data_IF_894533237287
#
_entry.id   IF_894533237287
#
_cell.length_a   1.000
_cell.length_b   1.000
_cell.length_c   1.000
_cell.angle_alpha   90.00
_cell.angle_beta   90.00
_cell.angle_gamma   90.00
#
_symmetry.space_group_name_H-M   'P 1'
#
loop_
_entity.id
_entity.type
_entity.pdbx_description
1 polymer ?
#
# COMPACT_ATOMS: atom_id res chain seq x y z
N UNK A 1 19.85 13.10 10.43
CA UNK A 1 18.95 11.44 10.10
C UNK A 1 18.07 11.10 10.90
N UNK A 2 18.07 10.70 12.02
CA UNK A 2 17.23 9.86 13.00
C UNK A 2 15.60 10.47 12.21
N UNK A 3 15.70 11.93 12.45
CA UNK A 3 14.20 12.22 12.27
C UNK A 3 13.52 12.20 10.51
N UNK A 4 14.74 11.68 9.76
CA UNK A 4 14.66 12.23 8.11
C UNK A 4 13.96 9.96 7.74
N UNK A 5 14.68 9.32 8.79
CA UNK A 5 14.36 8.02 8.29
C UNK A 5 13.26 7.99 9.24
N UNK A 6 12.70 8.24 9.99
CA UNK A 6 11.38 8.22 10.99
C UNK A 6 10.24 8.89 9.97
N UNK A 7 10.62 9.94 9.01
CA UNK A 7 9.57 10.39 8.17
C UNK A 7 9.36 9.48 6.76
N UNK A 8 10.24 8.71 5.98
CA UNK A 8 9.89 7.74 5.77
C UNK A 8 9.82 6.63 5.87
N UNK A 9 10.16 5.86 7.02
CA UNK A 9 9.47 5.16 7.73
C UNK A 9 8.09 4.86 8.19
N UNK A 10 7.41 6.23 8.37
CA UNK A 10 6.10 6.68 9.03
C UNK A 10 5.62 6.71 7.56
N UNK A 11 5.73 7.51 6.45
CA UNK A 11 5.66 7.47 4.83
C UNK A 11 5.53 5.76 4.36
N UNK A 12 6.19 5.03 4.49
CA UNK A 12 6.28 3.57 4.29
C UNK A 12 4.74 3.02 5.29
N UNK A 13 4.92 2.94 6.62
CA UNK A 13 4.08 2.73 7.34
C UNK A 13 2.54 3.20 7.23
N UNK A 14 2.16 4.05 7.01
CA UNK A 14 0.95 4.49 6.23
C UNK A 14 0.55 3.97 5.04
N UNK A 15 1.37 3.67 4.40
CA UNK A 15 1.09 2.69 3.07
C UNK A 15 0.75 1.52 2.98
N UNK A 16 0.74 0.80 4.34
CA UNK A 16 0.68 -1.06 4.83
C UNK A 16 -0.74 -0.88 5.06
N UNK A 17 -0.94 0.43 5.86
CA UNK A 17 -2.97 0.13 6.24
C UNK A 17 -3.95 0.24 5.09
N UNK A 18 -3.40 0.38 3.80
CA UNK A 18 -4.45 0.48 2.96
C UNK A 18 -4.54 -0.63 2.27
N UNK A 19 -5.66 -1.03 2.72
CA UNK A 19 -6.59 -2.28 1.36
C UNK A 19 -5.84 -3.05 0.85
N UNK A 20 -4.65 -4.29 1.56
CA UNK A 20 -4.18 -5.13 0.29
C UNK A 20 -5.24 -5.60 -0.86
N UNK A 21 -5.23 -4.72 -1.82
CA UNK A 21 -5.78 -5.43 -2.95
C UNK A 21 -4.93 -6.30 -3.08
N UNK A 22 -5.15 -7.58 -3.74
CA UNK A 22 -4.38 -8.68 -4.20
C UNK A 22 -4.09 -8.46 -5.63
N UNK A 23 -3.03 -7.97 -6.06
CA UNK A 23 -2.62 -7.94 -7.31
C UNK A 23 -2.53 -9.57 -7.52
N UNK A 24 -1.68 -9.95 -9.13
CA UNK A 24 -1.02 -11.09 -10.16
C UNK A 24 0.54 -11.07 -9.31
N UNK A 25 0.85 -11.80 -9.15
CA UNK A 25 2.12 -12.15 -9.21
C UNK A 25 3.34 -11.31 -10.14
N UNK A 26 3.73 -10.34 -10.07
CA UNK A 26 5.19 -9.74 -10.68
C UNK A 26 5.98 -10.15 -10.70
N UNK A 27 6.63 -10.64 -11.67
CA UNK A 27 8.39 -11.06 -11.86
C UNK A 27 9.12 -9.67 -12.07
N UNK A 28 10.69 -10.16 -11.96
CA UNK A 28 11.25 -8.68 -11.40
C UNK A 28 11.32 -8.12 -12.81
N UNK A 29 11.13 -8.75 -14.23
CA UNK A 29 10.99 -7.82 -15.26
C UNK A 29 10.19 -6.93 -15.33
N UNK A 30 8.57 -7.32 -14.79
CA UNK A 30 7.63 -6.14 -14.78
C UNK A 30 7.43 -5.49 -14.24
N UNK A 31 6.47 -4.34 -15.33
CA UNK A 31 6.55 -3.07 -14.53
C UNK A 31 7.98 -2.13 -14.24
N UNK A 32 8.71 -2.49 -15.67
CA UNK A 32 9.33 -1.27 -16.02
C UNK A 32 8.96 -0.19 -16.39
N UNK A 33 9.82 1.17 -16.36
CA UNK A 33 9.72 2.31 -17.01
C UNK A 33 10.88 2.60 -17.73
N UNK A 34 10.98 3.56 -18.99
CA UNK A 34 12.28 4.32 -18.97
C UNK A 34 11.46 5.65 -19.09
N UNK A 35 11.96 7.06 -19.47
CA UNK A 35 11.29 8.41 -19.46
C UNK A 35 12.29 9.20 -19.74
N UNK A 36 11.99 10.42 -20.45
CA UNK A 36 12.99 11.28 -20.94
C UNK A 36 12.05 12.37 -20.42
N UNK A 37 13.24 13.47 -19.73
CA UNK A 37 12.28 14.64 -18.90
C UNK A 37 12.87 15.90 -19.23
N UNK A 38 12.55 17.06 -19.48
CA UNK A 38 12.90 18.28 -20.04
C UNK A 38 12.35 19.79 -19.16
N UNK A 39 13.12 20.92 -18.81
CA UNK A 39 11.74 21.81 -18.15
C UNK A 39 13.07 23.17 -17.52
N UNK A 40 12.50 23.31 -16.74
CA UNK A 40 13.58 24.57 -16.46
C UNK A 40 13.20 24.50 -14.64
N UNK A 41 14.90 24.74 -13.99
CA UNK A 41 15.57 24.82 -12.85
C UNK A 41 15.83 26.03 -12.57
N UNK A 42 15.26 26.19 -11.20
CA UNK A 42 15.76 27.87 -11.06
C UNK A 42 15.88 28.09 -8.98
N UNK A 43 17.19 28.53 -8.67
CA UNK A 43 17.65 28.52 -7.52
C UNK A 43 16.20 29.33 -6.39
N UNK A 44 16.27 28.83 -5.08
CA UNK A 44 15.14 29.71 -4.34
C UNK A 44 16.17 30.69 -3.35
N UNK A 45 17.14 30.79 -3.80
CA UNK A 45 17.82 32.00 -3.05
C UNK A 45 17.33 33.61 -3.68
N UNK A 46 17.89 34.15 -2.61
CA UNK A 46 17.16 35.61 -3.19
C UNK A 46 17.19 36.24 -4.62
N UNK A 47 17.66 35.58 -5.59
CA UNK A 47 17.95 36.04 -7.03
C UNK A 47 16.61 36.08 -7.67
N UNK A 48 16.82 36.58 -9.07
CA UNK A 48 15.51 36.64 -9.89
C UNK A 48 15.03 35.42 -10.21
N UNK A 49 14.46 35.40 -9.80
CA UNK A 49 13.25 33.42 -10.07
C UNK A 49 12.90 33.55 -11.32
N UNK A 50 12.54 34.59 -12.46
CA UNK A 50 12.86 34.11 -13.78
C UNK A 50 14.59 34.42 -14.74
N UNK A 51 14.83 35.35 -14.31
CA UNK A 51 15.87 36.00 -14.53
C UNK A 51 17.04 34.53 -14.84
N UNK A 52 17.38 33.53 -13.43
CA UNK A 52 17.86 33.07 -13.25
C UNK A 52 17.73 31.35 -13.51
N UNK A 53 16.62 31.09 -14.46
CA UNK A 53 16.00 29.71 -14.80
C UNK A 53 16.89 29.26 -15.87
N UNK A 54 17.32 28.33 -16.08
CA UNK A 54 17.37 27.13 -16.66
C UNK A 54 17.54 26.02 -17.28
N UNK A 55 17.82 25.75 -18.31
CA UNK A 55 16.83 24.42 -19.04
C UNK A 55 17.98 22.87 -18.42
N UNK A 56 16.74 22.08 -18.14
CA UNK A 56 17.28 21.02 -17.01
C UNK A 56 16.71 19.78 -18.86
N UNK A 57 17.77 18.79 -18.58
CA UNK A 57 17.00 17.08 -19.11
C UNK A 57 17.51 16.37 -18.74
N UNK A 58 17.06 15.08 -18.19
CA UNK A 58 17.21 14.41 -17.83
C UNK A 58 16.61 12.74 -18.74
N UNK A 59 17.16 11.82 -17.46
CA UNK A 59 16.46 10.41 -17.97
C UNK A 59 16.03 9.24 -16.83
N UNK A 60 15.33 9.14 -16.76
CA UNK A 60 14.80 8.18 -15.61
C UNK A 60 14.62 6.19 -16.38
N UNK A 61 14.64 6.21 -15.17
CA UNK A 61 14.37 4.21 -15.54
C UNK A 61 13.50 3.97 -14.21
N UNK A 62 12.42 3.88 -14.05
CA UNK A 62 11.68 3.49 -12.88
C UNK A 62 10.99 2.08 -13.07
N UNK A 63 10.93 1.28 -11.34
CA UNK A 63 10.03 -0.10 -11.22
C UNK A 63 9.10 0.16 -10.43
N UNK A 64 7.97 -0.07 -10.87
CA UNK A 64 6.60 -0.08 -9.55
C UNK A 64 6.72 -1.23 -9.02
N UNK A 65 6.91 -1.78 -7.85
CA UNK A 65 7.22 -2.95 -7.20
C UNK A 65 5.56 -3.16 -6.65
N UNK A 66 4.68 -2.22 -6.12
CA UNK A 66 3.34 -2.10 -5.99
C UNK A 66 2.70 -1.56 -6.93
N UNK A 67 0.96 -1.44 -7.12
CA UNK A 67 0.64 -0.08 -7.46
C UNK A 67 0.91 1.04 -6.57
N UNK A 68 1.40 1.00 -5.44
CA UNK A 68 1.42 2.55 -4.67
C UNK A 68 2.96 2.76 -4.86
N UNK A 69 4.38 1.50 -4.42
CA UNK A 69 4.99 2.52 -4.41
C UNK A 69 6.16 1.60 -5.37
N UNK A 70 7.40 2.48 -6.14
CA UNK A 70 8.14 2.62 -6.99
C UNK A 70 9.35 3.15 -6.39
N UNK A 71 10.60 2.67 -7.33
CA UNK A 71 11.50 3.15 -7.07
C UNK A 71 12.22 3.37 -8.75
N UNK A 72 13.46 4.02 -8.78
CA UNK A 72 13.72 4.04 -9.98
C UNK A 72 15.94 4.79 -9.73
N UNK A 73 16.26 5.09 -10.80
CA UNK A 73 17.20 6.01 -10.77
C UNK A 73 16.53 6.84 -11.87
N UNK A 74 17.42 8.11 -11.73
CA UNK A 74 17.66 9.57 -12.77
C UNK A 74 18.74 9.65 -12.66
N UNK A 75 19.53 10.61 -14.06
CA UNK A 75 20.08 11.36 -14.41
C UNK A 75 19.85 12.59 -15.20
N UNK A 76 20.08 13.92 -14.67
CA UNK A 76 19.79 14.89 -15.01
C UNK A 76 20.67 15.59 -15.19
N UNK A 77 20.61 16.62 -16.48
CA UNK A 77 21.98 17.67 -16.43
C UNK A 77 21.23 19.13 -17.18
N UNK A 78 21.86 19.82 -16.24
CA UNK A 78 21.23 21.29 -16.39
C UNK A 78 22.46 22.24 -17.59
N UNK A 79 21.62 22.44 -18.11
CA UNK A 79 22.01 23.06 -19.39
C UNK A 79 22.97 24.87 -19.09
N UNK A 80 24.52 24.67 -19.60
CA UNK A 80 25.12 26.59 -19.66
C UNK A 80 24.15 26.86 -20.31
N UNK A 81 23.88 28.33 -19.58
CA UNK A 81 22.81 29.43 -20.30
C UNK A 81 23.46 30.87 -20.21
N UNK A 82 23.68 31.53 -20.66
CA UNK A 82 24.31 33.04 -19.97
C UNK A 82 23.61 33.66 -19.12
N UNK A 83 22.22 32.96 -18.63
CA UNK A 83 21.51 33.58 -17.75
C UNK A 83 21.58 32.99 -15.98
N UNK A 84 22.50 31.86 -16.17
CA UNK A 84 22.79 31.51 -14.90
C UNK A 84 23.70 32.15 -14.13
N UNK A 85 23.55 32.65 -12.94
CA UNK A 85 25.05 33.32 -11.88
C UNK A 85 26.10 33.97 -12.42
N UNK A 86 26.29 35.19 -11.90
CA UNK A 86 27.31 36.05 -12.38
C UNK A 86 28.59 35.26 -12.11
N UNK A 87 28.91 34.02 -11.44
CA UNK A 87 29.52 33.83 -10.72
C UNK A 87 30.81 32.09 -11.34
N UNK A 88 29.44 31.46 -11.84
CA UNK A 88 29.63 30.25 -12.25
C UNK A 88 29.28 30.11 -13.73
N UNK A 89 30.66 30.33 -14.98
CA UNK A 89 30.45 29.80 -16.15
C UNK A 89 31.37 28.67 -15.85
N UNK A 90 30.58 27.77 -16.57
CA UNK A 90 31.28 26.14 -17.10
C UNK A 90 31.66 26.75 -18.59
N UNK A 91 32.50 26.03 -18.95
CA UNK A 91 33.10 26.18 -20.27
C UNK A 91 32.38 25.07 -21.09
N UNK A 92 31.69 23.81 -20.13
CA UNK A 92 31.44 22.34 -20.42
C UNK A 92 29.70 23.15 -21.19
N UNK A 93 29.27 22.54 -21.74
CA UNK A 93 27.58 22.29 -22.34
C UNK A 93 26.95 22.09 -21.37
N UNK A 94 27.38 21.85 -19.38
CA UNK A 94 26.68 21.26 -18.56
C UNK A 94 27.32 22.15 -17.43
N UNK A 95 25.92 22.81 -16.60
CA UNK A 95 26.34 23.43 -15.54
C UNK A 95 27.09 22.12 -13.95
N UNK A 96 25.78 21.45 -14.37
CA UNK A 96 25.34 20.42 -12.75
C UNK A 96 24.67 18.93 -13.59
N UNK A 97 25.36 18.32 -12.87
CA UNK A 97 25.04 16.79 -13.40
C UNK A 97 24.49 16.41 -12.01
N UNK A 98 23.17 15.84 -11.89
CA UNK A 98 22.55 14.82 -10.88
C UNK A 98 22.24 13.60 -11.19
N UNK A 99 23.11 12.29 -10.83
CA UNK A 99 22.58 11.41 -10.37
C UNK A 99 22.25 10.61 -9.14
N UNK A 100 21.46 9.96 -8.90
CA UNK A 100 21.13 9.57 -7.93
C UNK A 100 19.42 7.98 -8.07
N UNK A 101 18.91 7.72 -6.95
CA UNK A 101 18.14 7.15 -6.89
C UNK A 101 16.68 7.82 -6.40
N UNK A 102 15.45 7.27 -6.31
CA UNK A 102 14.31 7.78 -6.21
C UNK A 102 13.53 7.02 -5.70
N UNK A 103 12.23 7.11 -4.75
CA UNK A 103 11.65 6.21 -4.18
C UNK A 103 9.89 6.95 -4.77
N UNK A 104 9.10 6.48 -5.42
CA UNK A 104 7.76 6.66 -5.42
C UNK A 104 6.58 6.37 -4.72
N UNK A 105 5.33 7.28 -4.52
CA UNK A 105 4.42 7.03 -3.74
C UNK A 105 3.15 7.17 -4.36
N UNK A 106 2.11 6.38 -4.92
CA UNK A 106 1.27 6.69 -5.94
C UNK A 106 0.29 7.01 -4.63
N UNK A 107 0.27 8.55 -4.76
CA UNK A 107 -1.11 8.32 -3.85
C UNK A 107 -2.55 8.40 -3.94
N UNK A 108 -2.71 8.54 -5.42
CA UNK A 108 -4.12 8.70 -5.76
C UNK A 108 -4.35 7.09 -5.41
N UNK A 109 -3.80 5.82 -5.44
CA UNK A 109 -3.72 4.47 -5.64
C UNK A 109 -3.82 4.33 -3.73
N UNK A 110 -2.99 5.33 -3.18
CA UNK A 110 -3.36 5.22 -1.64
C UNK A 110 -4.29 5.48 -1.10
N UNK A 111 -4.43 6.41 -1.41
CA UNK A 111 -6.11 7.10 -0.99
C UNK A 111 -7.45 6.26 -1.79
N UNK A 112 -6.93 6.18 -3.34
CA UNK A 112 -8.83 5.72 -3.61
C UNK A 112 -8.54 4.34 -3.88
N UNK A 113 -7.66 3.55 -3.61
CA UNK A 113 -7.23 2.14 -4.09
C UNK A 113 -6.96 1.65 -5.69
N UNK A 114 -6.53 0.69 -5.79
CA UNK A 114 -5.79 0.36 -7.55
C UNK A 114 -6.71 -0.11 -7.98
N UNK A 115 -7.12 -0.07 -9.48
CA UNK A 115 -8.63 -0.65 -10.62
C UNK A 115 -8.67 -1.63 -11.33
N UNK A 116 -6.71 -2.15 -11.16
CA UNK A 116 -6.70 -3.46 -11.65
C UNK A 116 -6.23 -2.04 -13.55
N UNK A 117 -6.39 -1.00 -13.61
CA UNK A 117 -5.36 -0.44 -14.56
C UNK A 117 -5.45 1.09 -13.99
N UNK A 118 -3.87 1.91 -13.92
CA UNK A 118 -3.62 3.27 -14.38
C UNK A 118 -5.11 3.87 -14.26
N UNK A 119 -5.20 5.14 -14.00
CA UNK A 119 -5.93 6.17 -13.68
C UNK A 119 -5.36 6.76 -14.72
N UNK A 120 -6.52 7.68 -15.51
CA UNK A 120 -6.01 8.58 -16.72
C UNK A 120 -5.20 9.57 -15.99
N UNK A 121 -5.12 10.13 -14.78
CA UNK A 121 -4.52 11.22 -14.26
C UNK A 121 -4.35 10.40 -12.39
N UNK A 122 -3.05 10.31 -12.20
CA UNK A 122 -2.33 10.04 -11.02
C UNK A 122 -1.36 10.66 -10.31
N UNK A 123 -1.68 10.79 -8.66
CA UNK A 123 -0.75 11.69 -8.29
C UNK A 123 0.08 10.78 -7.14
N UNK A 124 1.99 11.30 -7.76
CA UNK A 124 2.72 10.34 -7.05
C UNK A 124 3.68 11.49 -6.31
N UNK A 125 3.88 10.98 -5.46
CA UNK A 125 4.77 11.87 -4.42
C UNK A 125 6.73 10.89 -4.47
N UNK A 126 7.61 11.88 -4.74
CA UNK A 126 8.62 11.64 -5.14
C UNK A 126 9.68 12.34 -3.81
N UNK A 127 10.32 11.14 -3.55
CA UNK A 127 11.66 11.76 -2.79
C UNK A 127 13.10 10.83 -3.35
N UNK A 128 13.76 11.78 -3.63
CA UNK A 128 15.34 11.10 -4.01
C UNK A 128 16.28 11.31 -3.38
N UNK A 129 17.75 10.96 -3.47
CA UNK A 129 19.11 11.47 -2.96
C UNK A 129 20.42 10.72 -4.12
N UNK A 130 20.94 11.72 -4.27
CA UNK A 130 21.98 10.95 -5.05
C UNK A 130 22.95 11.80 -5.04
N UNK A 131 24.09 12.12 -5.96
CA UNK A 131 25.27 12.77 -6.16
C UNK A 131 25.22 14.10 -6.94
N UNK A 132 25.37 14.98 -6.52
CA UNK A 132 25.79 16.25 -7.63
C UNK A 132 27.33 16.88 -7.90
N UNK A 133 27.34 16.85 -9.07
CA UNK A 133 28.66 17.67 -9.77
C UNK A 133 28.22 18.82 -10.01
N UNK A 134 29.16 19.89 -9.66
CA UNK A 134 29.24 20.86 -10.50
C UNK A 134 30.58 21.31 -11.25
N UNK A 135 30.51 21.75 -13.03
CA UNK A 135 31.36 21.72 -13.42
C UNK A 135 31.65 23.05 -12.81
N UNK A 136 32.92 24.43 -12.86
CA UNK A 136 33.79 25.15 -12.46
C UNK A 136 34.79 25.43 -13.71
N UNK A 137 34.68 26.93 -13.73
CA UNK A 137 35.70 27.26 -15.00
C UNK A 137 37.30 27.65 -14.45
N UNK A 138 37.40 27.68 -13.76
CA UNK A 138 38.72 28.08 -13.25
C UNK A 138 38.84 27.22 -11.35
N UNK A 139 38.41 26.57 -11.26
CA UNK A 139 38.51 25.84 -9.90
C UNK A 139 38.36 23.93 -9.99
N UNK A 140 38.77 23.61 -9.37
CA UNK A 140 38.49 22.21 -8.94
C UNK A 140 37.01 21.88 -9.06
N UNK A 141 36.57 21.14 -10.28
CA UNK A 141 34.66 20.67 -10.00
C UNK A 141 34.58 20.17 -8.33
N UNK A 142 32.88 20.61 -8.34
CA UNK A 142 32.72 20.35 -6.80
C UNK A 142 31.39 19.05 -6.65
N UNK A 143 31.77 18.17 -5.77
CA UNK A 143 31.48 16.87 -6.05
C UNK A 143 30.23 17.48 -4.52
N UNK A 144 29.19 16.94 -4.58
CA UNK A 144 28.19 16.98 -3.30
C UNK A 144 27.25 15.60 -3.33
N UNK A 145 26.32 15.80 -2.20
CA UNK A 145 25.32 14.75 -2.28
C UNK A 145 23.53 16.24 -2.22
N UNK A 146 22.57 15.49 -2.87
CA UNK A 146 21.13 16.24 -3.06
C UNK A 146 20.31 15.11 -2.53
N UNK A 147 19.70 16.07 -2.06
CA UNK A 147 17.95 15.29 -1.57
C UNK A 147 17.10 15.93 -2.68
N UNK A 148 16.22 15.20 -3.39
CA UNK A 148 15.10 15.83 -3.86
C UNK A 148 13.49 15.77 -3.11
N UNK A 149 13.22 16.31 -3.12
CA UNK A 149 11.25 16.32 -2.94
C UNK A 149 10.34 17.28 -4.14
N UNK A 150 9.37 15.91 -4.10
CA UNK A 150 8.49 16.62 -4.88
C UNK A 150 7.44 15.77 -5.08
N UNK A 151 6.53 16.30 -6.28
CA UNK A 151 5.19 15.44 -7.23
C UNK A 151 5.47 15.38 -8.40
N UNK A 152 4.64 13.98 -8.96
CA UNK A 152 4.22 14.27 -9.97
C UNK A 152 3.43 13.95 -10.78
N UNK A 153 2.52 14.58 -11.26
CA UNK A 153 1.30 14.78 -11.76
C UNK A 153 0.91 14.17 -13.09
N UNK A 154 0.50 12.53 -13.53
CA UNK A 154 0.93 11.60 -14.33
C UNK A 154 -0.28 11.45 -15.14
N UNK A 155 -0.36 11.41 -16.36
CA UNK A 155 -1.40 11.50 -17.23
C UNK A 155 -1.03 10.17 -18.14
N UNK A 156 -1.70 9.14 -17.89
CA UNK A 156 -1.90 7.67 -18.60
C UNK A 156 -2.48 8.16 -20.03
N UNK A 157 -1.70 7.56 -20.77
CA UNK A 157 -1.89 7.91 -22.66
C UNK A 157 -2.33 6.52 -22.65
N UNK A 158 -3.14 6.19 -24.18
CA UNK A 158 -3.43 5.22 -24.75
C UNK A 158 -4.54 4.46 -23.92
N UNK A 159 -5.12 3.51 -24.46
CA UNK A 159 -5.72 2.44 -24.30
C UNK A 159 -5.24 1.51 -23.52
N UNK A 160 -4.29 0.89 -23.36
CA UNK A 160 -3.16 -0.11 -22.59
C UNK A 160 -2.45 0.81 -21.36
N UNK A 161 -2.88 2.29 -21.59
CA UNK A 161 -1.97 3.05 -20.29
C UNK A 161 -0.07 3.15 -20.80
N UNK A 162 0.41 2.79 -21.31
CA UNK A 162 2.18 2.27 -22.22
C UNK A 162 2.50 3.42 -21.97
N UNK A 163 2.01 5.11 -22.38
CA UNK A 163 2.85 6.04 -22.57
C UNK A 163 1.97 6.94 -21.07
N UNK A 164 2.92 7.41 -20.28
CA UNK A 164 2.99 8.68 -19.42
C UNK A 164 3.44 10.04 -19.71
N UNK A 165 3.02 10.71 -19.86
CA UNK A 165 3.02 12.34 -19.66
C UNK A 165 2.82 12.84 -18.37
N UNK A 166 4.24 13.16 -17.45
CA UNK A 166 4.45 13.89 -16.38
C UNK A 166 4.54 15.64 -16.05
N UNK A 167 4.15 15.90 -15.47
CA UNK A 167 3.97 17.32 -14.77
C UNK A 167 4.84 16.95 -13.23
N UNK A 168 5.94 17.57 -13.18
CA UNK A 168 7.27 16.98 -12.06
C UNK A 168 8.03 18.37 -11.40
N UNK A 169 7.12 18.83 -10.78
CA UNK A 169 7.48 19.95 -9.81
C UNK A 169 8.29 19.28 -8.29
N UNK A 170 9.99 19.83 -8.46
CA UNK A 170 10.50 19.34 -7.08
C UNK A 170 11.60 20.03 -6.49
N UNK A 171 11.68 20.18 -5.49
CA UNK A 171 12.65 20.88 -4.37
C UNK A 171 13.63 20.20 -4.18
N UNK A 172 14.92 20.37 -5.15
CA UNK A 172 16.28 19.88 -4.80
C UNK A 172 17.01 20.67 -3.78
N UNK A 173 17.99 19.94 -3.10
CA UNK A 173 18.48 20.33 -1.35
C UNK A 173 19.90 20.32 -1.70
N UNK A 174 20.78 20.91 -2.36
CA UNK A 174 22.40 20.43 -2.31
C UNK A 174 22.64 20.44 -0.60
N UNK A 175 23.29 19.01 -0.41
CA UNK A 175 23.33 19.05 1.09
C UNK A 175 24.86 19.09 1.56
N UNK A 176 25.80 19.41 1.07
CA UNK A 176 26.91 19.76 0.79
C UNK A 176 27.75 21.18 1.10
N UNK A 177 26.89 21.66 2.21
CA UNK A 177 27.23 22.95 2.49
C UNK A 177 27.86 23.26 3.52
N UNK A 178 29.09 22.67 3.69
CA UNK A 178 30.20 22.69 4.93
C UNK A 178 29.85 22.26 6.11
N UNK A 179 30.26 22.86 7.42
CA UNK A 179 30.54 21.99 8.32
C UNK A 179 29.04 21.03 9.53
N UNK A 180 27.66 21.49 8.60
CA UNK A 180 26.94 21.11 9.00
C UNK A 180 25.56 20.59 7.33
N UNK A 181 25.43 19.63 7.46
CA UNK A 181 24.22 19.59 6.33
C UNK A 181 22.70 19.85 6.73
N UNK A 182 22.78 20.71 6.16
CA UNK A 182 21.37 21.17 6.49
C UNK A 182 20.02 21.64 5.74
N UNK A 183 18.92 21.25 5.71
CA UNK A 183 18.37 22.02 4.51
C UNK A 183 17.89 23.71 4.67
N UNK A 184 18.76 23.49 3.68
CA UNK A 184 18.65 25.65 3.36
C UNK A 184 17.70 25.93 2.69
N UNK A 185 17.16 26.48 2.49
CA UNK A 185 16.69 27.54 1.10
C UNK A 185 17.26 27.72 0.10
N UNK A 186 18.77 28.49 0.89
CA UNK A 186 18.78 29.48 -0.23
C UNK A 186 20.18 28.72 -0.95
N UNK A 187 19.81 27.27 -0.96
CA UNK A 187 20.69 26.31 -1.14
C UNK A 187 19.97 25.38 -1.89
N UNK A 188 18.88 25.33 -1.86
CA UNK A 188 17.48 24.64 -2.78
C UNK A 188 17.43 25.23 -4.32
N UNK A 189 17.23 24.47 -5.20
CA UNK A 189 16.87 24.78 -6.22
C UNK A 189 14.77 24.30 -6.42
N UNK A 190 14.45 25.17 -7.41
CA UNK A 190 13.45 24.79 -7.90
C UNK A 190 13.12 23.92 -9.56
N UNK A 191 12.75 22.52 -9.60
CA UNK A 191 12.77 22.03 -10.71
C UNK A 191 11.06 22.23 -11.29
N UNK A 192 11.11 22.59 -12.51
CA UNK A 192 10.00 22.54 -13.16
C UNK A 192 10.14 22.01 -14.19
N UNK A 193 9.59 20.21 -14.35
CA UNK A 193 9.77 19.38 -15.51
C UNK A 193 8.35 18.90 -16.02
N UNK A 194 8.64 18.87 -17.45
CA UNK A 194 7.50 17.73 -18.05
C UNK A 194 8.41 16.42 -18.30
N UNK A 195 7.64 15.02 -18.34
CA UNK A 195 8.41 14.11 -18.75
C UNK A 195 7.17 13.09 -19.91
N UNK A 196 7.79 12.54 -20.26
CA UNK A 196 7.51 11.27 -21.41
C UNK A 196 8.02 10.20 -21.09
N UNK A 197 6.96 8.96 -20.44
CA UNK A 197 7.45 8.03 -20.61
C UNK A 197 7.11 6.06 -20.60
N UNK A 198 7.66 5.25 -21.17
CA UNK A 198 6.84 4.23 -21.61
C UNK A 198 7.34 3.32 -20.85
N UNK A 199 6.39 2.42 -20.42
CA UNK A 199 5.77 1.54 -19.37
C UNK A 199 6.63 0.14 -20.27
N UNK A 200 7.24 -0.61 -20.12
CA UNK A 200 7.29 -1.86 -20.86
C UNK A 200 6.33 -2.76 -20.44
N UNK A 201 6.04 -3.66 -21.74
CA UNK A 201 4.84 -5.11 -21.14
C UNK A 201 5.76 -5.77 -20.77
N UNK A 202 4.62 -6.24 -19.07
CA UNK A 202 5.08 -7.50 -18.79
C UNK A 202 4.51 -8.52 -19.22
N UNK A 203 5.19 -9.64 -18.78
CA UNK A 203 5.10 -10.98 -18.70
C UNK A 203 3.63 -11.54 -19.31
N UNK A 204 2.78 -10.61 -18.70
CA UNK A 204 1.35 -11.23 -18.85
C UNK A 204 0.33 -10.40 -20.04
N UNK A 205 1.45 -9.72 -20.65
CA UNK A 205 0.71 -9.07 -21.65
C UNK A 205 0.24 -7.93 -21.49
N UNK A 206 0.43 -7.08 -20.24
CA UNK A 206 -0.70 -5.53 -19.96
C UNK A 206 1.23 -5.01 -19.85
N UNK A 207 0.71 -3.48 -19.32
CA UNK A 207 1.60 -2.65 -19.13
C UNK A 207 1.57 -1.91 -17.19
N UNK A 208 0.97 -3.25 -16.96
CA UNK A 208 0.63 -2.61 -15.34
C UNK A 208 0.21 -3.41 -14.85
N UNK A 209 -0.29 -3.14 -13.08
CA UNK A 209 -0.07 -4.54 -12.62
C UNK A 209 -1.99 -5.11 -12.95
N UNK A 210 -2.23 -6.48 -12.60
CA UNK A 210 -3.63 -6.58 -12.77
C UNK A 210 -3.95 -6.75 -11.77
N UNK A 211 -5.53 -6.85 -11.05
CA UNK A 211 -5.84 -7.52 -9.76
C UNK A 211 -6.40 -9.38 -10.04
N UNK A 212 -5.87 -9.39 -9.10
CA UNK A 212 -6.38 -10.97 -8.73
C UNK A 212 -7.73 -10.79 -8.90
N UNK A 213 -8.75 -10.85 -10.15
CA UNK A 213 -10.29 -11.43 -10.75
C UNK A 213 -10.11 -12.70 -10.26
N UNK A 214 -9.71 -13.54 -10.12
CA UNK A 214 -9.67 -15.32 -9.93
C UNK A 214 -11.02 -15.15 -9.18
N UNK A 215 -12.17 -15.23 -9.62
CA UNK A 215 -13.31 -15.64 -9.12
C UNK A 215 -12.82 -16.97 -9.59
N UNK A 216 -12.31 -18.23 -8.53
CA UNK A 216 -12.35 -19.66 -9.04
C UNK A 216 -13.98 -19.90 -8.99
N UNK A 217 -14.27 -21.14 -9.95
CA UNK A 217 -15.16 -22.01 -9.81
C UNK A 217 -15.17 -22.79 -9.01
N UNK A 218 -16.27 -23.08 -8.74
CA UNK A 218 -16.52 -24.30 -7.51
C UNK A 218 -15.48 -25.38 -7.08
N UNK A 219 -15.52 -26.19 -8.34
CA UNK A 219 -13.98 -27.13 -8.67
C UNK A 219 -12.96 -26.54 -8.38
N UNK A 220 -12.51 -25.66 -8.81
CA UNK A 220 -11.32 -24.67 -8.40
C UNK A 220 -11.08 -24.84 -6.87
N UNK A 221 -11.88 -24.13 -6.19
CA UNK A 221 -11.95 -23.89 -5.06
C UNK A 221 -11.57 -25.16 -4.03
N UNK A 222 -12.23 -26.25 -4.88
CA UNK A 222 -12.66 -27.08 -3.98
C UNK A 222 -11.21 -27.99 -4.30
N UNK A 223 -10.83 -27.70 -5.42
CA UNK A 223 -9.25 -28.67 -5.69
C UNK A 223 -8.07 -27.86 -4.85
N UNK A 224 -8.23 -26.33 -4.47
CA UNK A 224 -7.58 -25.65 -4.69
C UNK A 224 -7.54 -25.90 -2.30
N UNK A 225 -8.80 -26.21 -1.62
CA UNK A 225 -8.53 -26.59 -0.92
C UNK A 225 -8.14 -27.89 -0.43
N UNK A 226 -8.45 -28.84 -1.30
CA UNK A 226 -8.10 -30.37 -1.08
C UNK A 226 -6.49 -30.10 -1.14
N UNK A 227 -5.54 -29.62 -2.06
CA UNK A 227 -4.14 -29.23 -1.68
C UNK A 227 -3.83 -28.57 -0.88
N UNK A 228 -4.61 -27.27 -0.04
CA UNK A 228 -4.24 -26.83 0.94
C UNK A 228 -4.18 -28.07 2.12
N UNK A 229 -5.42 -28.59 2.30
CA UNK A 229 -5.15 -29.88 3.34
C UNK A 229 -4.78 -30.91 3.03
N UNK A 230 -3.88 -31.41 2.31
CA UNK A 230 -2.80 -32.43 2.03
C UNK A 230 -1.71 -31.25 1.92
N UNK A 231 -1.24 -30.16 1.80
CA UNK A 231 -0.13 -29.63 2.16
C UNK A 231 0.08 -29.64 4.06
N UNK A 232 -1.33 -29.11 4.53
CA UNK A 232 -1.54 -29.28 5.74
C UNK A 232 -1.38 -30.62 6.55
N UNK A 233 -1.43 -31.34 6.10
CA UNK A 233 -1.49 -32.97 6.34
C UNK A 233 -0.01 -33.34 6.46
N UNK A 234 0.66 -32.72 5.47
CA UNK A 234 1.99 -33.20 5.23
C UNK A 234 3.01 -32.23 6.22
N UNK A 235 2.68 -31.04 6.20
CA UNK A 235 3.61 -29.96 7.37
C UNK A 235 3.17 -30.47 8.80
N UNK A 236 2.00 -30.86 9.08
CA UNK A 236 1.78 -31.53 10.34
C UNK A 236 2.24 -32.89 11.05
N UNK A 237 2.83 -33.44 9.90
CA UNK A 237 3.53 -34.74 10.04
C UNK A 237 4.96 -34.11 10.78
N UNK A 238 5.20 -33.60 10.23
CA UNK A 238 6.84 -33.02 10.38
C UNK A 238 7.60 -31.63 11.59
N UNK A 239 6.06 -30.97 11.70
CA UNK A 239 6.47 -29.70 12.88
C UNK A 239 5.08 -29.96 14.30
N UNK A 240 4.58 -31.16 14.08
CA UNK A 240 3.32 -31.33 15.47
C UNK A 240 4.09 -32.08 16.55
N UNK A 241 5.01 -32.67 16.63
CA UNK A 241 5.82 -33.50 17.74
C UNK A 241 6.25 -32.69 18.83
N UNK A 242 6.80 -31.45 18.25
CA UNK A 242 7.25 -30.32 19.36
C UNK A 242 6.20 -29.33 20.13
N UNK A 243 4.94 -28.93 19.32
CA UNK A 243 4.37 -27.51 20.22
C UNK A 243 3.02 -28.07 20.29
N UNK A 244 2.21 -29.19 20.28
CA UNK A 244 1.22 -29.79 20.42
C UNK A 244 1.05 -30.12 22.46
N UNK A 245 2.32 -30.60 23.22
CA UNK A 245 2.50 -31.24 24.29
C UNK A 245 2.10 -29.48 25.23
N UNK A 246 2.46 -28.95 25.27
CA UNK A 246 2.16 -27.58 26.14
C UNK A 246 0.93 -26.69 26.21
N UNK A 247 0.26 -26.53 25.60
CA UNK A 247 -0.45 -25.61 24.88
C UNK A 247 -2.08 -25.92 25.12
N UNK A 248 -2.03 -27.53 24.22
CA UNK A 248 -3.40 -27.99 24.59
C UNK A 248 -4.04 -28.68 26.04
N UNK A 249 -3.16 -28.20 27.14
CA UNK A 249 -3.70 -28.88 28.32
C UNK A 249 -4.27 -27.88 29.51
N UNK A 250 -4.36 -26.48 28.76
CA UNK A 250 -5.19 -25.43 30.06
C UNK A 250 -5.86 -24.71 29.33
N UNK A 251 -6.58 -24.90 27.82
CA UNK A 251 -7.93 -24.78 27.49
C UNK A 251 -9.11 -25.65 26.89
N UNK A 252 -9.15 -26.33 27.35
CA UNK A 252 -10.10 -27.77 26.93
C UNK A 252 -10.77 -28.27 28.34
N UNK A 253 -11.32 -27.13 29.51
CA UNK A 253 -12.00 -27.45 30.12
C UNK A 253 -13.14 -26.24 30.30
N UNK A 254 -14.51 -26.67 29.49
CA UNK A 254 -16.13 -26.21 28.96
C UNK A 254 -15.90 -25.02 28.02
N UNK A 255 -16.63 -25.20 27.19
CA UNK A 255 -17.01 -24.70 25.80
C UNK A 255 -16.14 -24.92 24.32
N UNK A 256 -16.97 -26.00 23.81
CA UNK A 256 -16.48 -25.77 22.48
C UNK A 256 -17.01 -24.40 21.67
N UNK A 257 -16.16 -23.81 21.48
CA UNK A 257 -16.19 -22.49 21.16
C UNK A 257 -15.21 -22.71 19.99
N UNK A 258 -16.92 -22.38 18.64
CA UNK A 258 -15.87 -22.17 17.32
C UNK A 258 -15.15 -21.00 16.81
N UNK A 259 -13.79 -21.26 16.72
CA UNK A 259 -12.51 -20.11 16.95
C UNK A 259 -12.62 -19.58 16.02
N UNK A 260 -13.39 -19.11 15.28
CA UNK A 260 -13.92 -18.02 13.94
C UNK A 260 -14.87 -16.89 14.70
N UNK A 261 -14.08 -15.44 14.85
CA UNK A 261 -14.52 -13.81 14.59
C UNK A 261 -14.66 -13.76 13.24
N UNK A 262 -16.19 -12.99 13.51
CA UNK A 262 -16.24 -12.36 12.12
C UNK A 262 -16.33 -10.57 12.64
N UNK A 263 -15.22 -9.75 12.33
CA UNK A 263 -15.15 -8.41 12.69
C UNK A 263 -16.18 -7.53 12.04
N UNK A 264 -16.26 -6.48 12.88
CA UNK A 264 -17.40 -5.60 11.84
C UNK A 264 -16.15 -3.97 12.01
N UNK A 265 -16.58 -2.91 11.19
CA UNK A 265 -16.19 -1.64 11.33
C UNK A 265 -17.07 -0.94 12.21
N UNK A 266 -16.81 0.35 12.39
CA UNK A 266 -17.97 0.63 13.88
C UNK A 266 -18.44 1.35 12.85
N UNK A 267 -19.90 1.45 14.05
CA UNK A 267 -21.42 1.54 13.11
C UNK A 267 -21.61 1.03 12.07
N UNK A 268 -21.62 -0.51 12.10
CA UNK A 268 -21.44 -1.30 10.98
C UNK A 268 -22.13 -2.49 11.02
N UNK A 269 -23.04 -2.82 10.62
CA UNK A 269 -23.98 -5.00 10.96
C UNK A 269 -23.28 -5.31 9.33
N UNK A 270 -22.99 -4.59 8.56
CA UNK A 270 -22.17 -5.10 7.11
C UNK A 270 -21.08 -6.30 7.42
N UNK A 271 -21.61 -7.32 6.68
CA UNK A 271 -20.48 -8.42 6.53
C UNK A 271 -20.27 -8.04 5.47
N UNK A 272 -18.57 -8.04 6.11
CA UNK A 272 -17.44 -7.78 4.72
C UNK A 272 -17.22 -9.31 3.73
N UNK A 273 -16.87 -8.82 2.55
CA UNK A 273 -16.22 -9.30 1.67
C UNK A 273 -15.08 -10.59 1.92
N UNK A 274 -14.69 -10.14 3.01
CA UNK A 274 -12.76 -10.96 3.60
C UNK A 274 -13.91 -11.74 4.47
N UNK A 275 -14.92 -11.83 5.18
CA UNK A 275 -15.94 -12.66 6.17
C UNK A 275 -16.08 -13.79 5.74
N UNK A 276 -16.68 -13.50 4.32
CA UNK A 276 -17.64 -14.64 3.64
C UNK A 276 -16.58 -15.81 3.66
N UNK A 277 -15.51 -15.56 3.25
CA UNK A 277 -13.91 -17.28 2.72
C UNK A 277 -14.63 -17.83 4.35
N UNK A 278 -14.70 -16.64 5.58
CA UNK A 278 -15.01 -17.39 7.25
C UNK A 278 -15.89 -18.27 7.32
N UNK A 279 -16.97 -17.89 6.78
CA UNK A 279 -18.61 -18.08 7.11
C UNK A 279 -18.80 -19.07 6.04
N UNK A 280 -17.89 -19.42 4.96
CA UNK A 280 -17.93 -20.57 4.29
C UNK A 280 -17.52 -21.87 4.77
N UNK A 281 -16.56 -21.91 5.56
CA UNK A 281 -15.78 -22.72 6.52
C UNK A 281 -16.73 -23.20 7.16
N UNK A 282 -16.77 -22.10 8.29
CA UNK A 282 -18.51 -22.42 9.68
C UNK A 282 -19.48 -23.30 8.44
N UNK A 283 -19.85 -23.14 7.74
CA UNK A 283 -21.23 -23.36 7.01
C UNK A 283 -20.60 -24.59 6.69
N UNK A 284 -19.81 -25.14 5.96
CA UNK A 284 -18.79 -26.52 5.22
C UNK A 284 -18.81 -27.63 6.80
N UNK A 285 -18.76 -26.70 7.72
CA UNK A 285 -18.31 -27.57 9.13
C UNK A 285 -19.72 -27.57 9.92
N UNK A 286 -20.75 -26.80 9.55
CA UNK A 286 -22.22 -27.33 10.00
C UNK A 286 -23.26 -27.95 9.09
N UNK A 287 -22.24 -28.70 7.63
CA UNK A 287 -23.02 -29.14 6.63
C UNK A 287 -22.55 -30.63 7.07
N UNK A 288 -21.05 -30.56 7.44
CA UNK A 288 -20.50 -32.06 7.63
C UNK A 288 -21.15 -32.43 9.13
N UNK A 289 -21.60 -31.83 10.49
CA UNK A 289 -22.12 -31.51 11.50
C UNK A 289 -23.51 -31.49 11.68
N UNK A 290 -24.19 -32.09 11.39
CA UNK A 290 -25.85 -32.33 10.94
C UNK A 290 -26.24 -32.25 12.40
N UNK A 291 -26.09 -32.78 13.61
CA UNK A 291 -26.80 -32.29 14.72
C UNK A 291 -26.44 -31.68 15.43
N UNK A 292 -25.58 -30.97 15.02
CA UNK A 292 -24.84 -29.52 15.78
C UNK A 292 -25.86 -28.48 15.50
N UNK A 293 -25.86 -27.74 16.24
CA UNK A 293 -26.83 -26.23 16.49
C UNK A 293 -25.74 -25.03 17.36
N UNK A 294 -25.88 -23.75 16.56
CA UNK A 294 -25.17 -22.78 17.34
C UNK A 294 -25.81 -21.97 17.11
N UNK A 295 -25.23 -21.09 18.57
CA UNK A 295 -25.26 -19.79 18.76
C UNK A 295 -24.54 -18.44 18.26
N UNK A 296 -24.90 -17.78 17.59
CA UNK A 296 -24.26 -16.52 16.60
C UNK A 296 -24.29 -15.20 18.24
N UNK A 297 -23.23 -14.95 18.29
CA UNK A 297 -23.32 -13.76 20.25
C UNK A 297 -22.28 -13.05 19.40
N UNK A 298 -23.26 -11.71 19.00
CA UNK A 298 -22.76 -10.38 18.98
C UNK A 298 -22.43 -9.68 19.88
N UNK A 299 -21.54 -9.09 19.79
CA UNK A 299 -20.60 -7.77 20.78
C UNK A 299 -20.23 -6.59 20.10
N UNK A 300 -20.70 -5.50 21.06
CA UNK A 300 -20.20 -4.18 20.63
C UNK A 300 -19.01 -3.35 21.57
N UNK A 301 -18.23 -2.69 21.47
CA UNK A 301 -17.03 -1.71 21.75
C UNK A 301 -18.10 -1.28 22.72
N UNK A 302 -17.11 -0.80 24.01
CA UNK A 302 -18.06 0.18 25.24
C UNK A 302 -17.70 1.24 25.12
N UNK A 303 -16.39 1.96 24.45
CA UNK A 303 -15.97 3.23 24.43
C UNK A 303 -17.43 4.25 23.11
N UNK A 304 -17.89 3.74 22.42
CA UNK A 304 -18.62 4.42 21.55
C UNK A 304 -20.31 3.78 21.56
N UNK A 305 -20.99 5.03 21.44
CA UNK A 305 -22.41 4.52 21.64
C UNK A 305 -22.96 4.46 22.78
N UNK A 306 -24.61 3.87 23.39
CA UNK A 306 -24.75 3.85 24.48
C UNK A 306 -25.05 2.36 24.35
N UNK A 307 -25.32 2.15 25.59
CA UNK A 307 -25.63 0.08 26.01
C UNK A 307 -26.86 -0.21 25.49
N UNK A 308 -27.27 0.41 25.24
CA UNK A 308 -28.73 0.03 24.70
C UNK A 308 -28.81 0.44 22.83
N UNK A 309 -28.29 1.05 22.50
CA UNK A 309 -27.46 1.14 21.32
C UNK A 309 -26.75 0.08 20.74
N UNK A 310 -25.75 -0.08 21.10
CA UNK A 310 -24.97 -1.38 21.38
C UNK A 310 -25.52 -2.68 21.56
N UNK A 311 -25.91 -2.87 22.65
CA UNK A 311 -26.82 -4.17 22.35
C UNK A 311 -27.68 -4.91 20.70
N UNK A 312 -28.52 -3.31 20.27
CA UNK A 312 -29.42 -3.45 19.08
C UNK A 312 -28.33 -3.71 17.99
N UNK A 313 -26.76 -2.47 17.91
CA UNK A 313 -25.99 -3.09 17.13
C UNK A 313 -25.65 -4.53 16.85
N UNK A 314 -25.12 -5.30 18.05
CA UNK A 314 -24.47 -6.22 18.23
C UNK A 314 -25.85 -7.50 17.78
N UNK A 315 -26.92 -7.11 18.13
CA UNK A 315 -28.12 -8.04 17.44
C UNK A 315 -28.06 -8.23 15.86
N UNK A 316 -27.98 -6.97 15.65
CA UNK A 316 -28.06 -6.92 14.53
C UNK A 316 -26.65 -7.44 13.70
N UNK A 317 -25.74 -7.53 14.11
CA UNK A 317 -24.58 -8.01 13.46
C UNK A 317 -24.62 -9.66 13.82
N UNK A 318 -25.18 -10.03 14.73
CA UNK A 318 -25.37 -11.31 15.20
C UNK A 318 -26.30 -11.78 13.65
N UNK A 319 -27.10 -11.17 13.61
CA UNK A 319 -28.44 -11.68 12.58
C UNK A 319 -28.03 -11.17 11.01
N UNK A 320 -27.42 -10.61 10.62
CA UNK A 320 -26.33 -10.19 9.22
C UNK A 320 -25.63 -11.21 9.45
N UNK A 321 -25.22 -12.00 10.38
CA UNK A 321 -24.20 -13.37 9.84
C UNK A 321 -25.13 -14.39 9.84
N UNK A 322 -26.31 -14.65 10.43
CA UNK A 322 -26.91 -15.48 10.36
C UNK A 322 -27.49 -15.73 8.84
N UNK A 323 -28.31 -14.52 8.34
CA UNK A 323 -28.57 -13.98 6.84
C UNK A 323 -27.37 -14.53 6.18
N UNK A 324 -26.50 -14.58 6.31
CA UNK A 324 -25.42 -14.78 5.28
C UNK A 324 -25.25 -16.17 5.44
N UNK A 325 -24.84 -17.04 6.32
CA UNK A 325 -25.09 -18.62 6.66
C UNK A 325 -26.42 -19.17 5.84
N UNK A 326 -27.32 -18.59 6.13
CA UNK A 326 -28.61 -19.03 5.19
C UNK A 326 -28.85 -18.84 4.07
N UNK A 327 -28.91 -17.67 3.23
CA UNK A 327 -29.10 -17.43 2.36
C UNK A 327 -28.17 -17.28 1.39
N UNK A 328 -26.96 -17.07 1.73
CA UNK A 328 -25.53 -17.41 0.62
C UNK A 328 -25.13 -18.82 0.73
N UNK A 329 -25.18 -19.44 2.15
CA UNK A 329 -23.97 -20.63 2.46
C UNK A 329 -24.93 -22.10 2.50
N UNK A 330 -26.84 -21.61 2.45
CA UNK A 330 -27.71 -22.45 2.70
C UNK A 330 -27.61 -23.42 3.87
N UNK A 331 -27.22 -22.85 4.99
CA UNK A 331 -27.84 -23.84 6.36
C UNK A 331 -29.03 -23.50 6.85
N UNK A 332 -29.30 -24.60 7.33
CA UNK A 332 -30.99 -24.40 8.18
C UNK A 332 -30.99 -23.17 8.82
N UNK A 333 -31.56 -22.36 8.99
CA UNK A 333 -31.99 -21.26 10.01
C UNK A 333 -32.95 -22.00 11.09
N UNK A 334 -33.15 -23.10 11.63
CA UNK A 334 -33.63 -23.83 12.66
C UNK A 334 -32.16 -24.02 13.37
N UNK A 335 -31.46 -24.36 12.69
CA UNK A 335 -29.96 -24.44 13.54
C UNK A 335 -29.17 -23.67 13.76
N UNK A 336 -29.56 -22.28 13.88
CA UNK A 336 -28.67 -21.11 14.46
C UNK A 336 -29.80 -20.35 15.20
N UNK A 337 -29.47 -20.14 16.48
CA UNK A 337 -29.62 -19.10 17.26
C UNK A 337 -28.83 -17.90 17.26
N UNK A 338 -29.27 -16.52 17.51
CA UNK A 338 -28.99 -15.33 17.68
C UNK A 338 -29.18 -14.64 18.95
N UNK A 339 -27.59 -14.06 19.31
CA UNK A 339 -28.20 -13.59 20.92
C UNK A 339 -27.14 -11.90 20.64
N UNK A 340 -27.90 -10.96 20.70
CA UNK A 340 -26.83 -9.68 20.90
C UNK A 340 -26.53 -9.31 22.90
N UNK A 341 -25.26 -10.15 22.92
CA UNK A 341 -24.70 -9.10 24.19
C UNK A 341 -24.22 -7.88 24.42
N UNK A 342 -24.09 -7.11 23.23
CA UNK A 342 -23.30 -6.00 23.25
C UNK A 342 -22.77 -5.57 23.82
N UNK A 343 -21.92 -4.52 25.14
CA UNK A 343 -20.91 -4.50 25.92
C UNK A 343 -21.19 -5.06 26.85
N UNK A 344 -22.48 -5.58 27.74
CA UNK A 344 -22.42 -6.42 29.11
C UNK A 344 -21.19 -7.19 29.25
N UNK A 345 -20.44 -7.69 28.43
CA UNK A 345 -19.40 -8.64 27.84
C UNK A 345 -18.16 -8.47 26.84
N UNK A 346 -17.34 -7.98 27.56
CA UNK A 346 -15.70 -7.79 26.68
C UNK A 346 -14.90 -8.91 26.39
N UNK A 347 -14.88 -9.36 25.68
CA UNK A 347 -13.78 -10.63 24.90
C UNK A 347 -12.57 -10.42 24.79
N UNK A 348 -12.31 -8.84 24.57
CA UNK A 348 -11.08 -9.00 24.26
C UNK A 348 -10.17 -7.31 25.12
N UNK A 349 -9.19 -7.36 25.58
CA UNK A 349 -8.91 -6.20 26.43
C UNK A 349 -8.94 -4.97 25.22
N UNK A 350 -8.44 -5.22 24.71
CA UNK A 350 -8.32 -4.25 23.12
C UNK A 350 -9.98 -3.70 22.79
N UNK A 351 -10.43 -2.74 23.12
CA UNK A 351 -11.83 -2.33 23.34
C UNK A 351 -12.45 -2.23 21.84
N UNK A 352 -12.05 -2.06 20.45
CA UNK A 352 -11.88 -2.24 19.10
C UNK A 352 -11.91 -3.39 18.12
N UNK A 353 -11.26 -4.47 19.42
CA UNK A 353 -11.70 -5.94 18.86
C UNK A 353 -12.78 -6.58 19.30
N UNK A 354 -13.57 -5.78 20.59
CA UNK A 354 -15.05 -5.96 20.55
C UNK A 354 -16.25 -6.14 19.42
N UNK A 355 -15.56 -5.51 18.54
CA UNK A 355 -16.70 -5.21 17.33
C UNK A 355 -16.56 -6.44 16.26
N UNK A 356 -17.29 -7.48 16.93
CA UNK A 356 -17.01 -9.10 16.89
C UNK A 356 -18.42 -9.63 16.83
N UNK A 357 -18.58 -10.79 16.13
CA UNK A 357 -19.38 -11.90 16.14
C UNK A 357 -18.53 -13.26 16.43
N UNK A 358 -18.84 -14.14 17.23
CA UNK A 358 -18.67 -15.38 17.80
C UNK A 358 -19.31 -16.60 17.75
N UNK A 359 -19.40 -17.99 17.05
CA UNK A 359 -19.78 -18.37 17.22
C UNK A 359 -19.24 -20.16 18.36
N UNK A 360 -20.67 -20.28 19.16
CA UNK A 360 -20.56 -21.34 20.17
C UNK A 360 -21.61 -22.35 19.71
N UNK A 361 -21.24 -23.52 19.94
CA UNK A 361 -21.82 -24.57 20.20
C UNK A 361 -22.78 -25.23 20.76
N UNK A 362 -24.24 -25.29 20.27
CA UNK A 362 -25.52 -25.54 21.33
C UNK A 362 -25.19 -27.01 21.58
N UNK A 363 -24.92 -27.86 22.55
CA UNK A 363 -25.33 -28.94 22.66
C UNK A 363 -26.64 -29.73 23.06
#
# INVERSE_FOLDING_TARGET
>A
MKKFIFMIVALMGMVMSVNAQTVESSRFTDNWSVGLKGGAVTPLNHSAFWGDMRGVVGIELKKEVTPILGFGVEGEWTVNTSAWSRNVHSTNVFDHQLVGGFLTGNLTNAIAGYRGTPRLVEVEAVAGLGWLHTYLNSAEDLNGWYTKFGANVNFNLGTERAWVLSFKPAIVYDMDGGVKTNFNLNRAYLELQVGVAYRFKNHNGTHSFVLCNKKYTQDEYDALMSEVNELRARSTATAVEYVEKEVIREVVKDNTTLTNAIGFTINSDVVSEASYASLANIASWLKTNDNVNIVIKGYADKDTGTAEYNKDLATRRAEAVKNALVNTFGVSADRIATEGVGVTEQLYDTNNWNRVVVFSVNK
#
